data_IF_229980472711
#
_entry.id   IF_229980472711
#
_cell.length_a   1.000
_cell.length_b   1.000
_cell.length_c   1.000
_cell.angle_alpha   90.00
_cell.angle_beta   90.00
_cell.angle_gamma   90.00
#
_symmetry.space_group_name_H-M   'P 1'
#
loop_
_entity.id
_entity.type
_entity.pdbx_description
1 polymer ?
#
# COMPACT_ATOMS: atom_id res chain seq x y z
N UNK A 1 -22.19 17.08 -1.93
CA UNK A 1 -22.71 16.21 -0.65
C UNK A 1 -24.06 16.35 -0.63
N UNK A 2 -24.99 15.70 -0.48
CA UNK A 2 -26.45 15.17 -0.73
C UNK A 2 -26.94 15.35 0.60
N UNK A 3 -27.89 16.59 0.48
CA UNK A 3 -28.74 16.63 2.01
C UNK A 3 -30.61 16.46 2.04
N UNK A 4 -30.70 15.42 2.72
CA UNK A 4 -32.19 15.45 2.70
C UNK A 4 -33.43 16.31 3.22
N UNK A 5 -33.77 16.72 2.56
CA UNK A 5 -34.98 18.51 2.84
C UNK A 5 -35.50 17.72 4.27
N UNK A 6 -35.60 16.98 4.90
CA UNK A 6 -36.28 16.96 5.59
C UNK A 6 -35.38 16.54 7.10
N UNK A 7 -34.09 16.86 7.09
CA UNK A 7 -33.17 16.74 7.57
C UNK A 7 -32.22 17.89 7.80
N UNK A 8 -32.34 18.66 6.85
CA UNK A 8 -31.60 20.02 6.62
C UNK A 8 -32.06 21.07 8.11
N UNK A 9 -33.67 20.86 8.32
CA UNK A 9 -33.71 22.32 9.33
C UNK A 9 -33.18 21.74 10.59
N UNK A 10 -33.06 20.09 11.21
CA UNK A 10 -32.59 19.75 12.53
C UNK A 10 -30.94 20.14 11.86
N UNK A 11 -29.91 19.62 11.08
CA UNK A 11 -28.72 19.86 10.85
C UNK A 11 -28.71 21.40 11.04
N UNK A 12 -28.98 22.46 10.22
CA UNK A 12 -29.13 24.42 9.86
C UNK A 12 -29.28 24.46 11.90
N UNK A 13 -30.26 24.12 12.21
CA UNK A 13 -30.77 24.51 14.27
C UNK A 13 -29.45 23.74 15.02
N UNK A 14 -28.71 22.78 14.85
CA UNK A 14 -27.85 22.07 15.71
C UNK A 14 -26.23 22.42 15.41
N UNK A 15 -26.13 23.00 14.03
CA UNK A 15 -24.48 22.87 13.91
C UNK A 15 -24.68 24.40 12.99
N UNK A 16 -25.50 25.16 13.03
CA UNK A 16 -25.83 26.50 12.06
C UNK A 16 -25.41 26.29 10.47
N UNK A 17 -25.56 27.71 10.00
CA UNK A 17 -24.97 27.42 8.40
C UNK A 17 -23.89 26.86 7.90
N UNK A 18 -22.52 26.66 8.78
CA UNK A 18 -21.97 26.38 8.63
C UNK A 18 -20.98 25.23 9.19
N UNK A 19 -22.35 24.30 9.17
CA UNK A 19 -22.20 22.51 9.56
C UNK A 19 -21.01 22.04 9.23
N UNK A 20 -20.84 22.59 7.52
CA UNK A 20 -19.74 22.23 6.71
C UNK A 20 -18.01 22.25 7.36
N UNK A 21 -18.22 23.21 8.01
CA UNK A 21 -16.60 23.53 8.40
C UNK A 21 -16.04 22.53 10.05
N UNK A 22 -17.47 23.01 10.77
CA UNK A 22 -17.17 21.89 11.66
C UNK A 22 -17.44 19.93 11.93
N UNK A 23 -17.82 20.08 10.82
CA UNK A 23 -18.75 18.73 10.75
C UNK A 23 -17.69 18.12 9.91
N UNK A 24 -17.18 18.54 9.13
CA UNK A 24 -16.53 18.02 7.68
C UNK A 24 -14.88 18.34 7.73
N UNK A 25 -14.63 19.65 7.15
CA UNK A 25 -13.44 20.54 7.36
C UNK A 25 -12.38 20.21 8.57
N UNK A 26 -12.98 20.18 10.06
CA UNK A 26 -12.25 20.06 10.72
C UNK A 26 -11.98 18.75 11.14
N UNK A 27 -12.41 17.80 11.01
CA UNK A 27 -13.11 15.85 10.75
C UNK A 27 -12.06 15.75 9.88
N UNK A 28 -11.65 16.06 8.75
CA UNK A 28 -10.85 15.57 8.04
C UNK A 28 -9.45 15.86 8.15
N UNK A 29 -9.15 17.32 8.60
CA UNK A 29 -8.02 17.50 8.99
C UNK A 29 -7.56 16.21 10.38
N UNK A 30 -8.46 16.25 11.29
CA UNK A 30 -8.10 15.46 12.40
C UNK A 30 -7.69 13.84 11.47
N UNK A 31 -8.42 13.20 10.94
CA UNK A 31 -8.13 11.96 10.12
C UNK A 31 -6.84 12.18 9.32
N UNK A 32 -6.48 12.99 8.66
CA UNK A 32 -5.55 13.05 7.11
C UNK A 32 -4.17 13.41 8.71
N UNK A 33 -4.26 14.34 10.23
CA UNK A 33 -3.22 14.48 10.39
C UNK A 33 -2.56 12.50 11.45
N UNK A 34 -3.89 12.18 11.73
CA UNK A 34 -3.35 10.94 12.62
C UNK A 34 -3.24 9.98 11.69
N UNK A 35 -3.61 9.82 10.33
CA UNK A 35 -3.32 9.35 9.01
C UNK A 35 -1.54 9.34 8.63
N UNK A 36 -1.04 10.82 8.75
CA UNK A 36 0.14 11.42 8.48
C UNK A 36 1.11 10.93 9.56
N UNK A 37 0.61 10.42 11.20
CA UNK A 37 1.50 10.24 12.15
C UNK A 37 1.63 8.63 12.53
N UNK A 38 0.82 7.89 11.77
CA UNK A 38 0.81 6.17 11.55
C UNK A 38 1.70 5.81 10.32
N UNK A 39 1.97 7.01 9.41
CA UNK A 39 2.43 6.67 7.86
C UNK A 39 3.72 7.31 7.82
N UNK A 40 4.67 6.79 7.25
CA UNK A 40 5.96 7.49 6.85
C UNK A 40 5.38 8.06 5.58
N UNK A 41 5.76 9.54 5.24
CA UNK A 41 5.76 10.31 4.02
C UNK A 41 6.06 9.36 2.67
N UNK A 42 7.17 8.34 2.79
CA UNK A 42 7.10 7.90 1.35
C UNK A 42 6.00 6.52 1.28
N UNK A 43 5.05 6.07 2.14
CA UNK A 43 4.71 4.93 2.34
C UNK A 43 3.05 5.92 1.67
N UNK A 44 2.86 7.02 2.38
CA UNK A 44 1.71 8.15 1.81
C UNK A 44 1.90 8.56 0.41
N UNK A 45 3.01 8.74 0.08
CA UNK A 45 3.11 9.26 -1.48
C UNK A 45 2.92 8.45 -2.57
N UNK A 46 3.48 7.15 -2.27
CA UNK A 46 3.25 6.31 -3.43
C UNK A 46 2.30 5.32 -3.83
N UNK A 47 2.19 4.53 -2.21
CA UNK A 47 1.14 3.58 -2.28
C UNK A 47 0.21 3.77 -2.02
N UNK A 48 -0.26 4.63 -0.46
CA UNK A 48 -1.57 4.87 -0.14
C UNK A 48 -2.02 5.81 -0.38
N UNK A 49 -1.54 6.46 -0.71
CA UNK A 49 -2.62 7.81 -1.81
C UNK A 49 -3.68 7.69 -2.53
N UNK A 50 -4.23 6.97 -2.85
CA UNK A 50 -5.57 5.98 -3.22
C UNK A 50 -6.13 5.25 -2.25
N UNK A 51 -5.94 4.79 -0.89
CA UNK A 51 -6.35 4.00 -0.39
C UNK A 51 -6.57 5.59 1.14
N UNK A 52 -6.40 6.33 1.09
CA UNK A 52 -6.49 7.44 1.99
C UNK A 52 -7.54 8.16 1.31
N UNK A 53 -8.21 8.32 0.36
CA UNK A 53 -8.95 9.09 -0.18
C UNK A 53 -10.52 8.20 0.37
N UNK A 54 -10.73 6.48 0.32
CA UNK A 54 -11.62 5.75 0.25
C UNK A 54 -11.62 5.77 1.84
N UNK A 55 -10.72 5.40 2.37
CA UNK A 55 -10.54 5.73 4.03
C UNK A 55 -11.44 6.60 4.60
N UNK A 56 -11.05 7.86 4.35
CA UNK A 56 -11.60 9.05 4.46
C UNK A 56 -12.61 8.97 3.96
N UNK A 57 -13.24 8.89 3.38
CA UNK A 57 -14.66 8.95 3.04
C UNK A 57 -15.43 7.62 3.66
N UNK A 58 -15.25 6.59 3.99
CA UNK A 58 -15.78 5.18 4.83
C UNK A 58 -15.65 6.35 6.24
N UNK A 59 -14.73 6.88 6.98
CA UNK A 59 -14.45 7.31 8.37
C UNK A 59 -16.09 8.55 8.52
N UNK A 60 -15.59 9.48 7.46
CA UNK A 60 -16.64 10.40 7.19
C UNK A 60 -17.88 10.19 7.54
N UNK A 61 -18.13 8.91 6.25
CA UNK A 61 -19.73 9.06 6.21
C UNK A 61 -20.37 7.98 7.61
N UNK A 62 -19.75 7.08 8.65
CA UNK A 62 -19.84 6.50 9.65
C UNK A 62 -20.17 7.84 11.04
N UNK A 63 -19.12 9.07 10.99
CA UNK A 63 -19.43 9.80 11.77
C UNK A 63 -20.88 10.58 11.25
N UNK A 64 -21.19 11.09 10.80
CA UNK A 64 -22.04 11.74 9.58
C UNK A 64 -23.28 10.84 10.10
N UNK A 65 -23.42 9.62 9.58
CA UNK A 65 -24.56 9.22 10.18
C UNK A 65 -25.00 9.15 11.17
N UNK A 66 -24.25 9.38 12.08
CA UNK A 66 -24.20 9.57 14.00
C UNK A 66 -24.51 10.90 14.14
N UNK A 67 -23.72 11.97 13.57
CA UNK A 67 -24.32 13.23 13.94
C UNK A 67 -25.32 14.31 13.34
N UNK A 68 -25.59 13.43 11.95
CA UNK A 68 -26.31 14.52 11.10
C UNK A 68 -26.96 13.48 9.99
N UNK A 69 -28.06 12.77 10.60
CA UNK A 69 -28.68 11.39 9.92
C UNK A 69 -29.24 12.74 8.40
N UNK A 70 -28.87 12.04 7.31
CA UNK A 70 -29.72 12.69 6.09
C UNK A 70 -28.23 13.88 5.31
N UNK A 71 -27.02 13.57 5.97
CA UNK A 71 -26.11 14.02 4.60
C UNK A 71 -24.93 13.29 4.46
N UNK A 72 -24.85 12.90 3.30
CA UNK A 72 -24.21 12.34 2.58
C UNK A 72 -23.08 12.89 1.86
N UNK A 73 -21.56 12.26 2.10
CA UNK A 73 -20.65 12.45 1.12
C UNK A 73 -20.79 11.88 -0.29
N UNK A 74 -20.33 12.22 -1.58
CA UNK A 74 -20.12 11.77 -2.72
C UNK A 74 -19.06 11.39 -3.01
N UNK A 75 -17.94 12.15 -2.49
CA UNK A 75 -16.54 11.94 -3.00
C UNK A 75 -15.54 13.06 -2.25
N UNK A 76 -14.87 12.32 -1.53
CA UNK A 76 -13.69 12.78 -1.17
C UNK A 76 -12.54 12.58 -1.68
N UNK A 77 -11.13 13.87 -1.80
CA UNK A 77 -10.28 14.06 -2.89
C UNK A 77 -9.14 14.91 -2.07
N UNK A 78 -8.73 14.19 -1.63
CA UNK A 78 -7.04 14.95 -0.74
C UNK A 78 -6.34 15.32 -1.59
N UNK A 79 -5.90 16.62 -1.54
CA UNK A 79 -4.43 16.97 -2.50
C UNK A 79 -3.27 16.61 -2.16
N UNK A 80 -2.37 16.26 -2.90
CA UNK A 80 -1.23 15.79 -3.09
C UNK A 80 -0.11 16.82 -2.46
N UNK A 81 0.41 17.03 -0.91
CA UNK A 81 1.63 17.48 -0.95
C UNK A 81 2.36 17.92 -1.28
N UNK A 82 2.48 19.05 -1.71
CA UNK A 82 3.80 19.19 -2.96
C UNK A 82 5.36 19.12 -1.86
N UNK A 83 5.66 18.13 -2.12
CA UNK A 83 7.16 17.42 -1.59
C UNK A 83 7.92 18.75 -1.80
N UNK A 84 8.84 19.20 -1.10
CA UNK A 84 10.11 20.00 -1.71
C UNK A 84 11.34 19.41 -2.55
N UNK A 85 11.65 19.79 -3.87
CA UNK A 85 12.76 18.60 -4.76
C UNK A 85 14.00 18.47 -4.31
N UNK A 86 14.53 18.95 -2.64
CA UNK A 86 15.26 18.48 -1.83
C UNK A 86 14.94 17.02 -1.19
N UNK A 87 13.93 16.90 -0.73
CA UNK A 87 13.91 15.93 -0.42
C UNK A 87 13.19 14.55 -1.46
N UNK A 88 12.70 15.01 -2.59
CA UNK A 88 12.51 14.15 -3.61
C UNK A 88 13.94 13.40 -4.20
N UNK A 89 14.61 14.28 -4.20
CA UNK A 89 16.00 13.89 -4.87
C UNK A 89 16.53 13.10 -3.90
N UNK A 90 16.88 13.03 -2.45
CA UNK A 90 17.40 11.88 -1.74
C UNK A 90 16.33 10.66 -1.67
N UNK A 91 15.21 11.06 -2.18
CA UNK A 91 14.08 9.68 -2.30
C UNK A 91 14.35 8.86 -3.32
N UNK A 92 14.59 9.61 -4.74
CA UNK A 92 15.15 8.73 -5.85
C UNK A 92 16.20 8.52 -5.63
N UNK A 93 17.35 8.13 -5.26
CA UNK A 93 18.38 7.46 -4.39
C UNK A 93 18.24 6.51 -3.62
N UNK A 94 17.55 6.84 -2.50
CA UNK A 94 16.84 5.84 -1.67
C UNK A 94 16.72 4.84 -2.41
N UNK A 95 15.53 5.05 -3.44
CA UNK A 95 15.18 3.76 -3.60
C UNK A 95 15.52 3.54 -4.68
N UNK A 96 16.45 3.56 -5.85
CA UNK A 96 17.48 3.15 -6.51
C UNK A 96 18.16 2.46 -5.70
N UNK A 97 18.99 2.27 -4.16
CA UNK A 97 19.94 1.40 -3.69
C UNK A 97 18.90 0.54 -3.16
N UNK A 98 17.48 0.76 -2.59
CA UNK A 98 16.98 0.01 -2.00
C UNK A 98 16.42 -0.87 -3.11
N UNK A 99 15.97 -0.52 -4.39
CA UNK A 99 15.58 -1.84 -5.42
C UNK A 99 17.30 -2.48 -5.97
N UNK A 100 18.11 -2.03 -6.30
CA UNK A 100 19.22 -3.06 -6.38
C UNK A 100 19.82 -3.63 -5.30
N UNK A 101 19.59 -3.33 -4.06
CA UNK A 101 19.59 -4.49 -2.83
C UNK A 101 18.75 -5.38 -3.35
N UNK A 102 17.48 -5.63 -3.39
CA UNK A 102 16.44 -6.39 -3.61
C UNK A 102 16.47 -7.30 -4.83
N UNK A 103 17.52 -6.57 -5.83
CA UNK A 103 17.49 -7.33 -7.18
C UNK A 103 18.82 -8.16 -6.71
N UNK A 104 20.03 -7.72 -5.99
CA UNK A 104 21.03 -8.33 -5.72
C UNK A 104 20.89 -9.56 -4.58
N UNK A 105 19.96 -9.01 -3.67
CA UNK A 105 19.82 -10.57 -2.69
C UNK A 105 18.74 -11.55 -3.61
N UNK A 106 17.55 -11.40 -4.29
CA UNK A 106 17.07 -12.11 -5.22
C UNK A 106 18.27 -12.92 -6.10
N UNK A 107 18.67 -12.42 -7.06
CA UNK A 107 19.89 -12.88 -7.48
C UNK A 107 21.12 -13.57 -6.86
N UNK A 108 21.79 -13.58 -5.61
CA UNK A 108 21.98 -14.32 -4.55
C UNK A 108 20.67 -15.68 -4.45
N UNK A 109 20.25 -15.60 -4.11
CA UNK A 109 19.02 -16.68 -4.22
C UNK A 109 18.55 -17.50 -4.89
N UNK A 110 18.78 -17.15 -6.11
CA UNK A 110 18.58 -17.79 -7.19
C UNK A 110 20.10 -18.43 -7.57
N UNK A 111 21.31 -17.61 -7.34
CA UNK A 111 22.42 -18.79 -7.81
C UNK A 111 22.79 -19.75 -6.50
N UNK A 112 22.48 -19.53 -5.97
CA UNK A 112 22.48 -20.12 -4.40
C UNK A 112 21.63 -21.50 -4.79
N UNK A 113 20.39 -20.96 -5.13
CA UNK A 113 19.50 -22.56 -5.93
C UNK A 113 19.75 -22.93 -6.87
N UNK A 114 20.28 -22.41 -7.69
CA UNK A 114 21.15 -23.05 -9.17
C UNK A 114 22.25 -23.78 -8.95
N UNK A 115 23.43 -23.33 -7.86
CA UNK A 115 24.28 -24.33 -7.44
C UNK A 115 24.30 -25.73 -6.39
N UNK A 116 22.64 -25.13 -5.60
CA UNK A 116 22.48 -26.38 -5.42
C UNK A 116 21.68 -27.36 -6.18
N UNK A 117 21.19 -27.29 -7.25
CA UNK A 117 20.44 -27.82 -7.90
C UNK A 117 21.40 -28.41 -9.09
N UNK A 118 22.44 -28.30 -9.39
CA UNK A 118 23.68 -28.39 -10.51
C UNK A 118 24.01 -29.52 -9.66
N UNK A 119 24.28 -29.24 -8.05
CA UNK A 119 25.01 -30.93 -7.50
C UNK A 119 24.20 -31.81 -7.39
N UNK A 120 22.94 -31.63 -6.87
CA UNK A 120 21.95 -32.39 -7.01
C UNK A 120 21.67 -33.12 -8.56
N UNK A 121 21.93 -32.49 -9.51
CA UNK A 121 21.68 -33.10 -10.81
C UNK A 121 22.90 -33.85 -11.60
N UNK A 122 24.63 -33.37 -10.61
CA UNK A 122 25.96 -34.28 -10.84
C UNK A 122 25.66 -35.75 -10.56
N UNK A 123 25.38 -35.63 -8.98
CA UNK A 123 25.06 -36.73 -8.55
C UNK A 123 24.12 -38.11 -9.27
N UNK A 124 22.72 -37.21 -9.50
CA UNK A 124 22.03 -37.78 -10.33
C UNK A 124 22.85 -38.72 -11.35
N UNK A 125 23.14 -37.80 -12.26
CA UNK A 125 23.82 -38.15 -13.26
C UNK A 125 24.62 -39.35 -13.34
N UNK A 126 25.57 -39.13 -12.40
CA UNK A 126 27.02 -39.82 -12.18
C UNK A 126 26.17 -41.39 -11.32
N UNK A 127 25.50 -41.54 -10.71
CA UNK A 127 24.29 -42.76 -10.43
C UNK A 127 23.88 -43.75 -11.84
N UNK A 128 23.05 -41.93 -12.21
CA UNK A 128 22.79 -43.06 -13.68
C UNK A 128 23.55 -43.62 -14.33
N UNK A 129 24.79 -43.22 -14.73
CA UNK A 129 25.70 -43.47 -15.51
C UNK A 129 26.41 -45.13 -14.85
N UNK A 130 26.89 -45.02 -13.65
CA UNK A 130 27.08 -46.26 -12.97
C UNK A 130 25.93 -47.39 -13.03
N UNK A 131 24.86 -47.03 -13.14
CA UNK A 131 24.21 -48.15 -12.62
C UNK A 131 23.78 -48.58 -14.03
N UNK A 132 23.93 -47.58 -15.59
CA UNK A 132 23.76 -48.42 -17.16
C UNK A 132 25.07 -49.32 -17.20
N UNK A 133 26.03 -48.84 -16.68
CA UNK A 133 27.38 -49.50 -17.05
C UNK A 133 27.40 -50.69 -15.98
N UNK A 134 26.84 -50.86 -14.91
CA UNK A 134 26.30 -52.32 -14.46
C UNK A 134 25.58 -53.05 -15.31
N UNK A 135 24.65 -52.22 -15.75
CA UNK A 135 23.44 -53.35 -16.69
C UNK A 135 24.16 -53.89 -18.02
N UNK A 136 25.29 -52.91 -18.44
CA UNK A 136 26.18 -53.08 -19.83
C UNK A 136 26.91 -54.35 -19.77
N UNK A 137 27.11 -54.40 -18.46
CA UNK A 137 28.33 -55.13 -18.03
C UNK A 137 27.89 -57.13 -17.07
N UNK A 138 26.29 -56.61 -17.22
CA UNK A 138 25.76 -57.98 -16.91
C UNK A 138 24.55 -58.57 -18.07
N UNK A 139 25.19 -57.48 -19.06
CA UNK A 139 24.62 -58.10 -20.28
C UNK A 139 25.86 -58.90 -21.43
N UNK A 140 26.99 -58.96 -21.11
CA UNK A 140 27.69 -59.58 -21.56
C UNK A 140 27.84 -60.87 -20.57
#
# INVERSE_FOLDING_TARGET
>A
NILNRDAVIDIVRNYTVYYDRTLIFDKIHHEVNQFCSVHTLQEVYIDLFSSIDDHLKRTLQVDLNILAPGLYISSVRVTKPKIPEAIRRNYETMEQEKTQYMITTAHQQVVEKEAETDRRRAIIEAEKLAQVAKIQYEQK
#
